data_IF_919757986292
#
_entry.id   IF_919757986292
#
_cell.length_a   1.000
_cell.length_b   1.000
_cell.length_c   1.000
_cell.angle_alpha   90.00
_cell.angle_beta   90.00
_cell.angle_gamma   90.00
#
_symmetry.space_group_name_H-M   'P 1'
#
loop_
_entity.id
_entity.type
_entity.pdbx_description
1 polymer ?
#
# COMPACT_ATOMS: atom_id res chain seq x y z
N UNK A 1 -31.02 -43.33 32.05
CA UNK A 1 -30.20 -43.70 31.03
C UNK A 1 -29.93 -42.95 29.90
N UNK A 2 -29.04 -41.70 30.17
CA UNK A 2 -28.90 -40.56 29.08
C UNK A 2 -28.46 -41.03 27.94
N UNK A 3 -28.89 -40.27 26.44
CA UNK A 3 -28.44 -40.55 25.02
C UNK A 3 -27.97 -39.47 25.06
N UNK A 4 -26.78 -39.54 24.41
CA UNK A 4 -25.73 -38.69 24.14
C UNK A 4 -26.16 -38.16 22.20
N UNK A 5 -26.16 -37.44 21.96
CA UNK A 5 -26.35 -36.69 20.86
C UNK A 5 -25.32 -36.07 20.02
N UNK A 6 -24.33 -36.65 19.21
CA UNK A 6 -23.15 -36.29 18.42
C UNK A 6 -23.52 -35.34 17.79
N UNK A 7 -22.63 -34.18 17.93
CA UNK A 7 -22.80 -32.92 17.23
C UNK A 7 -21.64 -33.32 16.14
N UNK A 8 -22.18 -33.49 14.53
CA UNK A 8 -21.37 -33.48 13.53
C UNK A 8 -20.56 -32.00 13.20
N UNK A 9 -19.15 -32.08 12.98
CA UNK A 9 -18.42 -30.79 12.29
C UNK A 9 -19.15 -30.95 10.60
N UNK A 10 -19.63 -29.78 10.25
CA UNK A 10 -19.70 -28.79 9.31
C UNK A 10 -18.49 -28.60 8.59
N UNK A 11 -17.57 -28.74 7.81
CA UNK A 11 -16.71 -27.41 7.27
C UNK A 11 -17.09 -26.73 6.31
N UNK A 12 -17.16 -25.73 7.01
CA UNK A 12 -17.91 -24.83 6.12
C UNK A 12 -16.62 -24.14 4.35
N UNK A 13 -16.57 -24.28 3.33
CA UNK A 13 -16.26 -23.84 2.56
C UNK A 13 -16.27 -22.29 1.90
N UNK A 14 -15.84 -21.48 2.63
CA UNK A 14 -16.08 -20.30 1.68
C UNK A 14 -15.15 -19.69 1.02
N UNK A 15 -16.40 -19.90 -0.63
CA UNK A 15 -15.07 -19.79 -1.87
C UNK A 15 -15.67 -17.91 -1.83
N UNK A 16 -14.43 -16.90 -1.29
CA UNK A 16 -14.72 -15.42 -1.33
C UNK A 16 -14.68 -16.17 -3.13
N UNK A 17 -15.31 -14.77 -3.66
CA UNK A 17 -15.15 -14.48 -5.19
C UNK A 17 -15.60 -13.12 -5.75
N UNK A 18 -15.13 -12.74 -5.73
CA UNK A 18 -14.94 -11.11 -6.42
C UNK A 18 -15.74 -10.78 -7.62
N UNK A 19 -17.17 -10.79 -7.45
CA UNK A 19 -17.88 -10.03 -8.67
C UNK A 19 -18.55 -9.03 -8.70
N UNK A 20 -18.17 -8.54 -9.70
CA UNK A 20 -18.41 -7.00 -10.51
C UNK A 20 -19.30 -7.03 -11.15
N UNK A 21 -20.32 -6.02 -10.94
CA UNK A 21 -21.25 -5.69 -12.07
C UNK A 21 -20.72 -4.07 -12.85
N UNK A 22 -20.21 -4.72 -13.85
CA UNK A 22 -19.31 -3.63 -15.11
C UNK A 22 -20.23 -3.22 -15.86
N UNK A 23 -20.89 -2.29 -15.87
CA UNK A 23 -21.52 -1.67 -16.99
C UNK A 23 -20.55 -1.36 -18.31
N UNK A 24 -21.19 -2.63 -19.10
CA UNK A 24 -20.59 -2.22 -20.53
C UNK A 24 -20.51 -1.66 -21.20
N UNK A 25 -19.59 -0.26 -21.85
CA UNK A 25 -19.56 0.64 -22.83
C UNK A 25 -18.99 -0.12 -24.44
N UNK A 26 -19.47 -0.27 -24.72
CA UNK A 26 -18.56 -0.82 -26.37
C UNK A 26 -17.84 0.13 -26.43
N UNK A 27 -16.84 0.41 -26.69
CA UNK A 27 -15.65 1.10 -27.48
C UNK A 27 -14.74 0.44 -28.48
N UNK A 28 -13.99 0.67 -29.32
CA UNK A 28 -13.41 0.13 -30.49
C UNK A 28 -11.53 -0.32 -30.16
N UNK A 29 -11.18 -1.37 -30.86
CA UNK A 29 -10.17 -1.66 -30.64
C UNK A 29 -9.24 -0.68 -31.15
N UNK A 30 -7.65 -0.87 -30.48
CA UNK A 30 -6.65 0.37 -30.20
C UNK A 30 -5.74 0.38 -31.38
N UNK A 31 -5.78 1.68 -31.99
CA UNK A 31 -4.60 1.79 -32.92
C UNK A 31 -3.05 2.03 -32.23
N UNK A 32 -1.58 1.76 -32.27
CA UNK A 32 -0.76 1.44 -32.22
C UNK A 32 -0.33 3.37 -31.40
N UNK A 33 -0.01 3.54 -30.29
CA UNK A 33 0.67 4.75 -29.66
C UNK A 33 1.93 4.09 -28.55
N UNK A 34 3.55 4.32 -29.40
CA UNK A 34 4.04 4.37 -28.53
C UNK A 34 4.40 5.34 -27.56
N UNK A 35 4.29 4.87 -25.76
CA UNK A 35 4.25 5.85 -25.03
C UNK A 35 5.52 5.57 -23.74
N UNK A 36 6.49 6.06 -24.76
CA UNK A 36 7.59 6.79 -23.50
C UNK A 36 7.70 7.01 -22.20
N UNK A 37 6.78 6.58 -21.22
CA UNK A 37 6.72 7.59 -19.99
C UNK A 37 7.82 7.59 -19.19
N UNK A 38 8.31 8.30 -19.23
CA UNK A 38 9.48 8.81 -17.88
C UNK A 38 9.16 8.79 -16.54
N UNK A 39 9.65 7.91 -15.96
CA UNK A 39 8.79 7.58 -14.33
C UNK A 39 9.54 8.96 -13.49
N UNK A 40 8.37 9.81 -13.46
CA UNK A 40 8.61 11.19 -12.38
C UNK A 40 8.47 10.94 -10.88
N UNK A 41 9.60 11.03 -10.20
CA UNK A 41 9.37 10.81 -8.60
C UNK A 41 8.82 11.60 -8.25
N UNK A 42 7.38 11.69 -7.28
CA UNK A 42 6.73 12.45 -7.38
C UNK A 42 6.22 11.96 -6.18
N UNK A 43 6.81 13.61 -4.77
CA UNK A 43 6.19 13.55 -3.70
C UNK A 43 5.11 13.89 -3.38
N UNK A 44 4.93 13.09 -2.16
CA UNK A 44 2.70 13.06 -1.85
C UNK A 44 2.22 14.60 -1.54
N UNK A 45 1.18 14.95 -1.67
CA UNK A 45 0.55 16.33 -1.34
C UNK A 45 1.17 17.07 0.36
N UNK A 46 1.01 17.85 0.48
CA UNK A 46 1.95 19.20 1.92
C UNK A 46 0.55 18.59 2.98
N UNK A 47 -0.68 18.14 2.66
CA UNK A 47 -1.36 17.56 3.77
C UNK A 47 -0.78 16.83 4.38
N UNK A 48 -0.45 15.86 3.83
CA UNK A 48 -0.13 14.41 4.63
C UNK A 48 1.48 14.32 5.30
N UNK A 49 1.56 15.29 6.23
CA UNK A 49 3.22 15.55 6.89
C UNK A 49 3.33 15.23 8.45
N UNK A 50 1.73 14.49 9.04
CA UNK A 50 1.56 14.61 10.02
C UNK A 50 1.54 13.24 11.47
N UNK A 51 1.72 12.55 10.16
CA UNK A 51 1.36 10.79 10.68
C UNK A 51 2.84 10.27 10.52
N UNK A 52 3.48 9.58 12.13
CA UNK A 52 4.24 8.56 12.27
C UNK A 52 4.16 7.71 11.31
N UNK A 53 4.80 7.17 10.42
CA UNK A 53 4.58 5.97 9.48
C UNK A 53 5.29 4.86 10.67
N UNK A 54 4.88 4.18 10.99
CA UNK A 54 5.17 2.78 11.60
C UNK A 54 5.88 1.77 10.39
N UNK A 55 7.03 2.57 9.96
CA UNK A 55 7.93 2.06 8.93
C UNK A 55 8.35 0.51 9.51
N UNK A 56 7.23 -0.51 9.31
CA UNK A 56 7.53 -2.09 9.61
C UNK A 56 8.45 -2.45 8.56
N UNK A 57 9.18 -2.67 9.41
CA UNK A 57 10.73 -3.51 8.79
C UNK A 57 10.91 -4.05 7.60
N UNK A 58 11.14 -4.18 6.12
CA UNK A 58 10.35 -4.54 5.09
C UNK A 58 11.31 -6.27 5.19
N UNK A 59 12.41 -6.18 6.12
CA UNK A 59 13.49 -7.31 6.36
C UNK A 59 12.74 -8.47 7.58
N UNK A 60 11.66 -8.20 7.91
CA UNK A 60 10.66 -9.50 8.63
C UNK A 60 10.37 -10.22 7.83
N UNK A 61 10.15 -10.41 6.49
CA UNK A 61 9.33 -11.65 5.62
C UNK A 61 10.18 -12.43 4.96
N UNK A 62 10.40 -13.74 4.66
CA UNK A 62 10.93 -14.22 3.82
C UNK A 62 11.10 -14.40 2.62
N UNK A 63 11.91 -14.06 1.88
CA UNK A 63 11.88 -13.67 0.25
C UNK A 63 12.11 -14.60 -0.46
N UNK A 64 11.15 -15.40 -1.29
CA UNK A 64 10.96 -16.10 -2.63
C UNK A 64 10.46 -15.23 -3.95
N UNK A 65 10.77 -15.38 -5.34
CA UNK A 65 9.54 -15.13 -6.15
C UNK A 65 8.11 -15.99 -6.17
N UNK A 66 7.52 -14.92 -5.63
CA UNK A 66 5.76 -15.58 -5.39
C UNK A 66 4.95 -15.43 -6.44
N UNK A 67 5.48 -14.41 -7.44
CA UNK A 67 4.85 -14.55 -8.92
C UNK A 67 4.78 -15.61 -9.71
N UNK A 68 3.52 -16.73 -9.92
CA UNK A 68 3.65 -17.71 -10.57
C UNK A 68 3.84 -17.29 -11.75
N UNK A 69 4.49 -18.56 -12.48
CA UNK A 69 4.83 -18.27 -14.39
C UNK A 69 3.43 -18.16 -15.35
N UNK A 70 2.16 -18.45 -14.69
CA UNK A 70 1.22 -18.31 -15.47
C UNK A 70 0.99 -16.42 -15.41
N UNK A 71 1.49 -15.83 -15.00
CA UNK A 71 1.58 -14.46 -15.10
C UNK A 71 2.51 -13.81 -15.93
N UNK A 72 3.30 -14.59 -16.64
CA UNK A 72 4.42 -14.25 -17.30
C UNK A 72 3.91 -13.30 -18.67
N UNK A 73 3.02 -13.66 -19.68
CA UNK A 73 2.42 -12.26 -20.55
C UNK A 73 1.80 -11.03 -20.06
N UNK A 74 1.63 -10.71 -18.74
CA UNK A 74 1.02 -10.12 -18.23
C UNK A 74 1.81 -9.33 -16.69
N UNK A 75 3.31 -9.29 -17.07
CA UNK A 75 4.73 -9.09 -15.92
C UNK A 75 4.56 -7.52 -15.58
N UNK A 76 4.89 -6.74 -16.79
CA UNK A 76 4.16 -5.35 -16.68
C UNK A 76 3.15 -4.83 -16.40
N UNK A 77 2.26 -5.67 -15.80
CA UNK A 77 1.14 -4.86 -15.77
C UNK A 77 1.23 -5.32 -14.03
N UNK A 78 1.55 -6.27 -13.73
CA UNK A 78 1.71 -7.35 -12.56
C UNK A 78 2.76 -6.14 -11.48
N UNK A 79 3.96 -5.92 -12.40
CA UNK A 79 4.59 -5.05 -11.80
C UNK A 79 4.01 -3.70 -11.16
N UNK A 80 2.99 -2.89 -11.76
CA UNK A 80 2.49 -1.79 -12.43
C UNK A 80 1.20 -1.79 -10.95
N UNK A 81 0.69 -3.05 -11.02
CA UNK A 81 -0.68 -3.18 -9.90
C UNK A 81 0.06 -3.13 -8.49
N UNK A 82 1.49 -3.95 -8.20
CA UNK A 82 2.15 -3.79 -7.07
C UNK A 82 2.82 -2.27 -6.26
N UNK A 83 2.96 -1.70 -7.62
CA UNK A 83 3.33 -0.25 -7.40
C UNK A 83 2.17 0.34 -6.71
N UNK A 84 1.40 0.15 -7.34
CA UNK A 84 0.11 0.98 -7.46
C UNK A 84 -0.46 0.39 -6.23
N UNK A 85 -0.63 -0.96 -5.73
CA UNK A 85 -1.23 -1.40 -4.07
C UNK A 85 -0.05 -0.67 -3.37
N UNK A 86 0.78 -0.89 -3.31
CA UNK A 86 2.22 -0.12 -2.13
C UNK A 86 1.60 1.51 -2.17
N UNK A 87 1.90 2.30 -3.16
CA UNK A 87 1.31 3.20 -3.11
C UNK A 87 0.30 3.61 -2.57
N UNK A 88 -1.52 3.08 -3.27
CA UNK A 88 -2.85 3.08 -2.26
C UNK A 88 -2.74 3.13 -0.72
N UNK A 89 -1.96 1.87 -0.67
CA UNK A 89 -2.00 1.52 0.94
C UNK A 89 -1.26 1.89 2.23
N UNK A 90 -0.11 2.67 1.22
CA UNK A 90 0.78 3.62 1.97
C UNK A 90 -0.22 5.12 2.41
N UNK A 91 -0.96 5.64 1.10
CA UNK A 91 -1.54 6.88 1.38
C UNK A 91 -2.53 6.49 2.72
N UNK A 92 -3.30 5.31 1.96
CA UNK A 92 -4.38 4.88 3.30
C UNK A 92 -4.20 4.64 4.72
N UNK A 93 -2.80 4.36 4.91
CA UNK A 93 -2.12 4.46 6.27
C UNK A 93 -1.83 5.74 6.96
N UNK A 94 -1.37 6.82 6.05
CA UNK A 94 -1.27 8.10 6.30
C UNK A 94 -2.08 8.93 6.65
N UNK A 95 -3.89 8.69 5.47
CA UNK A 95 -5.02 9.02 5.68
C UNK A 95 -6.07 8.50 7.26
N UNK A 96 -5.50 7.44 7.87
CA UNK A 96 -6.16 6.89 8.77
C UNK A 96 -5.42 7.48 10.25
N UNK A 97 -4.07 7.91 10.09
CA UNK A 97 -3.25 8.41 11.09
C UNK A 97 -3.48 9.91 11.33
N UNK A 98 -4.27 10.47 10.49
CA UNK A 98 -3.97 12.01 10.22
C UNK A 98 -5.17 12.81 10.80
N UNK A 99 -5.80 12.52 11.52
CA UNK A 99 -6.28 13.20 12.72
C UNK A 99 -7.23 14.00 12.11
N UNK A 100 -7.13 14.64 10.88
CA UNK A 100 -7.63 15.60 10.86
C UNK A 100 -9.60 15.43 10.30
N UNK A 101 -9.76 16.69 9.88
CA UNK A 101 -11.54 16.51 9.95
C UNK A 101 -11.85 15.66 8.62
N UNK A 102 -10.78 15.93 7.52
CA UNK A 102 -10.71 15.16 6.19
C UNK A 102 -10.63 13.81 6.36
N UNK A 103 -10.13 13.17 7.20
CA UNK A 103 -9.68 12.13 7.63
C UNK A 103 -10.80 11.09 8.52
N UNK A 104 -11.18 11.97 9.44
CA UNK A 104 -12.10 11.92 10.11
C UNK A 104 -14.21 11.33 9.36
N UNK A 105 -14.11 12.20 8.05
CA UNK A 105 -14.97 12.39 7.20
C UNK A 105 -15.15 11.08 6.16
N UNK A 106 -14.04 10.36 6.20
CA UNK A 106 -13.55 9.24 5.32
C UNK A 106 -13.92 8.11 6.12
N UNK A 107 -13.13 7.84 7.10
CA UNK A 107 -13.17 6.84 8.25
C UNK A 107 -14.71 6.80 8.71
N UNK A 108 -15.45 7.74 8.65
CA UNK A 108 -17.10 7.60 9.34
C UNK A 108 -17.91 6.72 7.73
N UNK A 109 -17.56 7.61 6.72
CA UNK A 109 -18.15 6.63 5.71
C UNK A 109 -17.83 5.83 5.24
N UNK A 110 -16.92 5.18 5.64
CA UNK A 110 -16.18 3.74 4.78
C UNK A 110 -16.10 2.61 5.79
N UNK A 111 -15.59 3.27 6.91
CA UNK A 111 -15.59 2.12 8.38
C UNK A 111 -16.37 2.74 9.38
N UNK A 112 -17.54 3.43 9.26
CA UNK A 112 -18.86 3.83 10.27
C UNK A 112 -17.58 4.36 11.84
N UNK A 113 -16.85 4.54 11.72
CA UNK A 113 -15.86 4.82 13.23
C UNK A 113 -14.71 4.97 12.54
N UNK A 114 -13.77 6.38 13.62
CA UNK A 114 -12.95 7.17 13.63
C UNK A 114 -11.75 7.43 14.84
N UNK A 115 -12.21 6.34 15.94
CA UNK A 115 -11.49 6.01 16.92
C UNK A 115 -10.47 6.04 16.57
N UNK A 116 -9.27 5.76 17.94
CA UNK A 116 -7.86 5.93 18.03
C UNK A 116 -7.61 4.23 17.42
N UNK A 117 -8.74 3.52 18.38
CA UNK A 117 -8.41 1.70 18.07
C UNK A 117 -8.94 1.65 16.24
N UNK A 118 -9.72 2.19 16.03
CA UNK A 118 -10.08 1.66 14.08
C UNK A 118 -8.83 2.22 13.28
N UNK A 119 -8.13 3.32 13.87
CA UNK A 119 -7.64 4.32 13.08
C UNK A 119 -6.45 3.21 13.15
N UNK A 120 -5.96 2.91 14.04
CA UNK A 120 -4.56 2.38 14.55
C UNK A 120 -4.75 0.69 13.62
N UNK A 121 -6.14 -0.10 13.49
CA UNK A 121 -6.10 -1.53 13.08
C UNK A 121 -6.14 -1.27 11.20
N UNK A 122 -6.96 0.39 10.93
CA UNK A 122 -6.79 0.06 9.73
C UNK A 122 -4.75 0.60 9.18
N UNK A 123 -4.84 1.64 10.02
CA UNK A 123 -3.43 2.26 9.14
C UNK A 123 -2.35 0.96 9.45
N UNK A 124 -2.31 -0.21 10.74
CA UNK A 124 -1.47 -1.61 10.76
C UNK A 124 -1.82 -2.53 9.72
N UNK A 125 -3.22 -2.34 8.94
CA UNK A 125 -3.73 -3.49 8.17
C UNK A 125 -3.12 -3.22 6.55
N UNK A 126 -3.27 -1.96 6.74
CA UNK A 126 -2.72 -1.50 5.32
C UNK A 126 -1.09 -0.88 5.54
N UNK A 127 -0.34 -0.62 6.18
CA UNK A 127 1.10 -0.86 6.09
C UNK A 127 1.72 -2.41 5.98
N UNK A 128 0.63 -3.52 6.51
CA UNK A 128 1.05 -4.86 6.07
C UNK A 128 1.36 -5.37 4.79
N UNK A 129 -0.20 -4.76 4.15
CA UNK A 129 -0.36 -4.77 2.68
C UNK A 129 0.36 -3.78 1.74
N UNK A 130 0.90 -2.64 2.22
CA UNK A 130 1.85 -2.30 2.09
C UNK A 130 3.69 -2.57 1.67
N UNK A 131 3.75 -3.43 2.94
CA UNK A 131 4.96 -3.62 3.11
C UNK A 131 5.35 -5.28 2.25
N UNK A 132 4.07 -5.64 1.21
CA UNK A 132 4.17 -7.06 0.91
C UNK A 132 4.15 -6.62 -0.82
N UNK A 133 3.30 -5.26 -1.03
CA UNK A 133 3.29 -5.13 -2.19
C UNK A 133 4.64 -4.46 -2.82
N UNK A 134 5.05 -3.55 -1.78
CA UNK A 134 6.51 -2.92 -1.85
C UNK A 134 7.51 -3.74 -2.33
N UNK A 135 7.49 -5.22 -1.88
CA UNK A 135 8.14 -6.93 -2.34
C UNK A 135 8.26 -6.98 -3.72
N UNK A 136 6.82 -6.37 -4.13
CA UNK A 136 6.56 -6.80 -5.89
C UNK A 136 7.04 -8.36 -6.11
N UNK A 137 6.04 -9.25 -5.62
CA UNK A 137 6.27 -10.47 -5.83
C UNK A 137 7.14 -11.08 -5.25
N UNK A 138 8.35 -10.14 -4.43
CA UNK A 138 9.51 -11.54 -3.68
C UNK A 138 8.86 -11.76 -2.33
N UNK A 139 7.55 -11.24 -1.56
CA UNK A 139 7.14 -11.60 -0.48
C UNK A 139 6.10 -13.07 -0.34
N UNK A 140 5.73 -13.05 0.97
CA UNK A 140 5.66 -14.84 0.96
C UNK A 140 4.21 -14.69 0.27
N UNK A 141 3.39 -13.80 0.17
CA UNK A 141 2.16 -13.99 -0.60
C UNK A 141 2.00 -14.32 -2.06
N UNK A 142 1.76 -15.87 -2.32
CA UNK A 142 1.56 -16.33 -3.90
C UNK A 142 0.85 -15.34 -4.22
N UNK A 143 1.10 -14.89 -5.83
CA UNK A 143 0.58 -14.47 -6.57
C UNK A 143 0.17 -15.04 -8.33
N UNK A 144 -0.57 -15.71 -8.82
CA UNK A 144 -0.98 -16.46 -9.96
C UNK A 144 -1.71 -15.72 -10.80
N UNK A 145 -1.86 -16.32 -11.98
CA UNK A 145 -2.76 -15.58 -12.73
C UNK A 145 -3.65 -16.54 -13.58
N UNK A 146 -4.81 -16.28 -13.89
CA UNK A 146 -6.25 -17.56 -14.07
C UNK A 146 -6.76 -16.79 -14.75
N UNK A 147 -7.46 -17.49 -15.97
CA UNK A 147 -8.92 -17.45 -15.94
C UNK A 147 -10.01 -17.98 -14.98
N UNK A 148 -11.00 -16.68 -15.33
CA UNK A 148 -11.89 -16.75 -14.04
C UNK A 148 -13.51 -16.56 -14.70
N UNK A 149 -14.35 -17.17 -13.58
CA UNK A 149 -15.63 -17.02 -14.60
C UNK A 149 -16.13 -15.46 -14.38
N UNK A 150 -17.34 -15.32 -15.38
CA UNK A 150 -17.22 -14.23 -15.74
C UNK A 150 -17.86 -12.81 -14.58
N UNK A 151 -17.32 -11.85 -14.60
CA UNK A 151 -17.18 -10.68 -13.88
C UNK A 151 -15.78 -10.81 -12.61
N UNK A 152 -15.16 -12.37 -12.29
CA UNK A 152 -14.51 -11.94 -11.22
C UNK A 152 -13.41 -11.98 -11.97
N UNK A 153 -13.06 -10.77 -10.73
CA UNK A 153 -11.43 -9.61 -11.29
C UNK A 153 -10.31 -10.42 -10.29
N UNK A 154 -10.46 -10.66 -9.37
CA UNK A 154 -9.55 -11.63 -8.17
C UNK A 154 -10.39 -12.42 -7.84
N UNK A 155 -9.27 -13.14 -6.64
CA UNK A 155 -9.74 -14.53 -5.93
C UNK A 155 -8.57 -14.77 -5.09
N UNK A 156 -9.01 -14.92 -3.70
CA UNK A 156 -8.20 -14.84 -2.45
C UNK A 156 -8.58 -16.06 -1.93
N UNK A 157 -8.01 -17.37 -1.88
CA UNK A 157 -8.31 -18.43 -1.02
C UNK A 157 -7.44 -18.54 0.72
N UNK A 158 -8.35 -18.57 1.44
CA UNK A 158 -8.15 -19.05 2.36
C UNK A 158 -8.36 -20.33 3.15
N UNK A 159 -6.59 -20.35 3.16
CA UNK A 159 -6.08 -22.07 3.21
C UNK A 159 -6.21 -22.03 5.23
N UNK A 160 -7.06 -23.07 5.78
CA UNK A 160 -6.80 -23.78 6.55
C UNK A 160 -5.23 -24.22 6.84
N UNK A 161 -4.54 -23.59 8.32
CA UNK A 161 -3.46 -23.54 8.25
C UNK A 161 -2.22 -22.97 8.18
N UNK A 162 -2.47 -21.98 7.10
CA UNK A 162 -1.67 -21.10 6.60
C UNK A 162 -1.70 -19.44 7.02
N UNK A 163 -0.45 -18.93 7.67
CA UNK A 163 -0.99 -17.62 8.04
C UNK A 163 -1.36 -16.61 7.40
N UNK A 164 -1.30 -15.62 8.01
CA UNK A 164 -1.13 -14.49 7.26
C UNK A 164 -0.02 -14.06 6.40
N UNK A 165 -0.45 -13.74 5.29
CA UNK A 165 0.43 -13.01 3.79
C UNK A 165 0.64 -14.91 3.45
N UNK A 166 0.02 -15.64 3.61
CA UNK A 166 0.15 -17.01 2.91
C UNK A 166 -0.83 -17.44 2.31
N UNK A 167 -1.51 -16.82 1.69
CA UNK A 167 -2.71 -17.00 1.49
C UNK A 167 -2.58 -16.46 -0.07
N UNK A 168 -2.92 -18.01 -0.88
CA UNK A 168 -2.66 -17.31 -2.47
C UNK A 168 -3.51 -16.54 -2.98
N UNK A 169 -3.30 -15.57 -3.85
CA UNK A 169 -3.65 -14.22 -4.51
C UNK A 169 -3.38 -14.73 -6.13
N UNK A 170 -5.14 -14.91 -6.81
CA UNK A 170 -5.21 -15.26 -8.02
C UNK A 170 -5.87 -13.69 -8.59
N UNK A 171 -4.73 -13.01 -9.38
CA UNK A 171 -5.41 -12.01 -10.57
C UNK A 171 -6.09 -12.72 -11.84
N UNK A 172 -7.48 -12.42 -12.24
CA UNK A 172 -8.14 -12.98 -12.95
C UNK A 172 -7.93 -11.87 -14.66
N UNK A 173 -7.98 -12.56 -15.51
CA UNK A 173 -7.82 -12.04 -17.29
C UNK A 173 -8.68 -11.35 -16.84
N UNK A 174 -10.51 -11.17 -16.34
CA UNK A 174 -10.90 -9.72 -16.68
C UNK A 174 -10.07 -7.55 -15.92
N UNK A 175 -9.72 -8.60 -14.93
CA UNK A 175 -9.08 -7.52 -14.18
C UNK A 175 -8.08 -6.82 -15.28
N UNK A 176 -7.03 -7.99 -16.02
CA UNK A 176 -6.00 -7.45 -16.42
C UNK A 176 -6.18 -6.53 -17.84
N UNK A 177 -7.28 -6.86 -17.83
CA UNK A 177 -7.80 -5.97 -19.75
C UNK A 177 -8.75 -5.05 -19.82
N UNK A 178 -8.51 -4.37 -18.15
CA UNK A 178 -8.84 -3.05 -17.56
C UNK A 178 -8.49 -1.95 -16.67
N UNK A 179 -8.35 -1.12 -17.50
CA UNK A 179 -7.45 0.18 -16.62
C UNK A 179 -8.00 1.91 -16.21
N UNK A 180 -9.48 1.08 -16.03
CA UNK A 180 -9.92 2.64 -15.60
C UNK A 180 -9.41 3.23 -14.43
N UNK A 181 -8.97 4.59 -14.48
CA UNK A 181 -8.13 4.89 -13.37
C UNK A 181 -9.05 6.00 -12.77
N UNK A 182 -9.27 6.16 -11.77
CA UNK A 182 -10.23 7.52 -11.11
C UNK A 182 -10.79 6.91 -9.83
N UNK A 183 -11.35 8.28 -9.43
CA UNK A 183 -11.88 8.33 -8.25
C UNK A 183 -13.35 6.83 -7.51
N UNK A 184 -13.79 6.52 -9.13
CA UNK A 184 -14.97 5.50 -9.16
C UNK A 184 -14.11 4.32 -9.94
N UNK A 185 -13.41 4.02 -10.43
CA UNK A 185 -12.83 3.00 -11.28
C UNK A 185 -12.23 2.18 -10.51
N UNK A 186 -11.60 1.11 -10.46
CA UNK A 186 -11.09 0.23 -10.01
C UNK A 186 -10.11 -0.46 -11.11
N UNK A 187 -8.50 -0.27 -11.13
CA UNK A 187 -7.70 -0.95 -12.14
C UNK A 187 -7.04 -2.60 -10.68
N UNK A 188 -6.06 -2.75 -11.58
CA UNK A 188 -5.21 -3.86 -11.24
C UNK A 188 -4.52 -3.93 -10.18
N UNK A 189 -4.09 -2.34 -9.44
CA UNK A 189 -3.52 -2.28 -8.21
C UNK A 189 -4.55 -2.01 -7.65
N UNK A 190 -5.94 -1.54 -7.55
CA UNK A 190 -7.02 -1.58 -6.41
C UNK A 190 -7.63 -3.42 -6.36
N UNK A 191 -7.33 -4.14 -7.26
CA UNK A 191 -7.81 -5.53 -7.02
C UNK A 191 -6.98 -6.52 -6.44
N UNK A 192 -5.35 -6.15 -6.92
CA UNK A 192 -4.64 -6.79 -5.98
C UNK A 192 -4.51 -6.03 -4.14
N UNK A 193 -4.65 -4.77 -4.15
CA UNK A 193 -5.12 -4.47 -2.56
C UNK A 193 -6.00 -5.25 -2.19
N UNK A 194 -7.70 -5.09 -3.08
CA UNK A 194 -7.89 -6.22 -2.33
C UNK A 194 -8.03 -7.52 -2.02
N UNK A 195 -7.54 -8.32 -2.33
CA UNK A 195 -7.18 -9.71 -2.57
C UNK A 195 -6.10 -9.74 -1.12
N UNK A 196 -4.92 -8.92 -1.47
CA UNK A 196 -4.01 -8.79 -0.15
C UNK A 196 -4.57 -8.28 1.21
N UNK A 197 -6.05 -7.84 1.37
CA UNK A 197 -6.85 -7.91 2.62
C UNK A 197 -7.37 -8.84 3.31
N UNK A 198 -7.64 -9.93 1.85
CA UNK A 198 -8.01 -10.98 2.33
C UNK A 198 -6.60 -12.15 2.67
N UNK A 199 -5.61 -12.31 1.97
CA UNK A 199 -4.28 -12.68 2.75
C UNK A 199 -3.56 -12.25 4.29
N UNK A 200 -3.67 -11.23 4.00
CA UNK A 200 -2.76 -10.26 5.23
C UNK A 200 -4.07 -10.07 6.28
N UNK A 201 -5.54 -9.53 6.26
CA UNK A 201 -5.98 -9.42 7.29
C UNK A 201 -7.33 -10.59 7.52
N UNK A 202 -7.71 -11.18 6.42
CA UNK A 202 -8.22 -11.85 6.60
C UNK A 202 -9.96 -11.60 6.55
N UNK A 203 -10.03 -10.76 5.77
CA UNK A 203 -11.03 -9.67 5.74
C UNK A 203 -12.03 -11.13 4.60
N UNK A 204 -14.06 -10.44 4.60
CA UNK A 204 -14.70 -11.18 3.89
C UNK A 204 -15.22 -9.63 2.98
N UNK A 205 -15.77 -10.60 2.05
CA UNK A 205 -16.72 -9.65 1.00
C UNK A 205 -18.10 -9.57 1.14
N UNK A 206 -18.11 -8.52 2.18
CA UNK A 206 -19.44 -7.71 2.75
C UNK A 206 -20.41 -6.86 2.07
N UNK A 207 -19.90 -6.52 1.03
CA UNK A 207 -19.99 -5.81 0.32
C UNK A 207 -19.01 -5.02 -0.75
N UNK A 208 -19.11 -5.17 -2.20
CA UNK A 208 -18.30 -4.86 -3.29
C UNK A 208 -19.23 -3.43 -3.79
N UNK A 209 -18.26 -2.41 -4.09
CA UNK A 209 -18.38 -0.86 -4.40
C UNK A 209 -19.05 -0.45 -3.33
N UNK A 210 -18.32 1.67 -3.58
CA UNK A 210 -19.28 2.17 -2.49
C UNK A 210 -20.60 2.00 -2.08
N UNK A 211 -21.41 1.78 -2.91
CA UNK A 211 -22.65 1.32 -2.96
C UNK A 211 -23.23 0.35 -1.56
N UNK A 212 -22.26 -0.83 -1.74
CA UNK A 212 -22.49 -1.32 -0.94
C UNK A 212 -21.90 -1.46 0.70
N UNK A 213 -20.55 -0.74 0.27
CA UNK A 213 -19.69 -0.37 1.57
C UNK A 213 -20.86 0.65 2.45
N UNK A 214 -21.60 1.29 1.64
CA UNK A 214 -22.48 2.45 2.70
C UNK A 214 -23.46 1.68 3.38
N UNK A 215 -23.92 0.33 2.70
CA UNK A 215 -25.03 -0.55 3.38
C UNK A 215 -24.51 -1.30 4.54
N UNK A 216 -23.23 -1.45 4.66
CA UNK A 216 -22.92 -1.90 5.56
C UNK A 216 -23.07 -0.91 7.31
N UNK A 217 -23.81 -1.68 7.82
CA UNK A 217 -24.12 -0.68 8.88
C UNK A 217 -23.48 -0.83 10.55
N UNK A 218 -22.38 -2.04 10.35
CA UNK A 218 -21.25 -1.88 11.61
C UNK A 218 -20.02 -1.13 11.24
N UNK A 219 -18.91 -0.94 12.01
CA UNK A 219 -17.76 -0.53 12.11
C UNK A 219 -17.17 -1.98 11.75
N UNK A 220 -17.15 -3.19 12.57
CA UNK A 220 -16.83 -4.58 12.47
C UNK A 220 -16.71 -5.11 11.31
N UNK A 221 -18.67 -5.06 10.58
CA UNK A 221 -18.48 -5.28 8.88
C UNK A 221 -17.77 -4.76 7.82
N UNK A 222 -17.53 -3.44 8.37
CA UNK A 222 -16.70 -2.58 7.39
C UNK A 222 -15.37 -2.78 7.22
N UNK A 223 -14.35 -3.59 8.76
CA UNK A 223 -13.60 -3.29 8.66
C UNK A 223 -12.67 -5.27 8.70
N UNK A 224 -13.93 -5.69 8.51
CA UNK A 224 -13.99 -6.92 7.73
C UNK A 224 -14.35 -7.22 6.52
N UNK A 225 -14.56 -5.92 5.43
CA UNK A 225 -14.55 -6.18 4.30
C UNK A 225 -13.46 -5.54 3.51
N UNK A 226 -13.03 -6.16 2.64
CA UNK A 226 -11.92 -5.93 1.61
C UNK A 226 -11.89 -4.76 1.29
N UNK A 227 -13.21 -4.44 0.34
CA UNK A 227 -13.43 -3.27 -0.59
C UNK A 227 -13.87 -1.99 0.22
N UNK A 228 -13.87 -1.94 1.81
CA UNK A 228 -13.72 -0.95 2.41
C UNK A 228 -12.31 -0.63 2.26
N UNK A 229 -10.90 -1.46 2.54
CA UNK A 229 -9.80 -0.84 2.77
C UNK A 229 -9.20 -0.48 1.34
N UNK A 230 -9.45 -1.09 0.10
CA UNK A 230 -9.72 -1.02 -1.36
C UNK A 230 -10.29 0.77 -1.78
N UNK A 231 -11.35 1.15 -1.66
CA UNK A 231 -11.79 2.32 -1.53
C UNK A 231 -11.19 3.68 -0.84
N UNK A 232 -10.81 2.98 0.80
CA UNK A 232 -10.37 4.34 1.49
C UNK A 232 -8.97 4.57 1.27
N UNK A 233 -8.47 3.48 0.68
CA UNK A 233 -6.82 3.59 0.39
C UNK A 233 -6.77 4.34 -1.58
N UNK A 234 -7.78 3.84 -2.10
CA UNK A 234 -7.61 4.62 -3.62
C UNK A 234 -8.40 6.06 -3.09
N UNK A 235 -8.96 6.42 -2.25
CA UNK A 235 -9.73 7.86 -1.85
C UNK A 235 -8.92 8.66 -1.18
N UNK A 236 -7.89 7.78 -0.23
CA UNK A 236 -6.58 8.61 0.28
C UNK A 236 -5.40 9.19 -0.73
N UNK A 237 -5.35 8.13 -2.17
CA UNK A 237 -4.04 8.68 -2.87
C UNK A 237 -4.31 9.30 -3.89
N UNK A 238 -5.87 9.63 -4.13
CA UNK A 238 -6.43 10.21 -5.72
C UNK A 238 -7.33 11.52 -4.65
N UNK A 239 -7.20 11.89 -3.41
CA UNK A 239 -7.80 12.94 -2.80
C UNK A 239 -9.57 12.42 -3.09
N UNK A 240 -9.97 11.48 -3.50
CA UNK A 240 -11.41 11.05 -3.48
C UNK A 240 -12.32 11.69 -2.09
N UNK A 241 -13.46 11.83 -2.37
CA UNK A 241 -14.49 12.11 -1.39
C UNK A 241 -15.61 10.86 -1.82
N UNK A 242 -16.58 10.43 -0.73
CA UNK A 242 -17.25 9.98 -0.80
C UNK A 242 -18.32 10.76 -1.01
N UNK A 243 -19.36 10.62 -2.16
CA UNK A 243 -20.89 11.76 -2.81
C UNK A 243 -21.73 10.42 -3.11
N UNK A 244 -22.91 10.20 -2.83
CA UNK A 244 -24.08 9.50 -2.60
C UNK A 244 -23.29 8.57 -2.75
N UNK A 245 -23.56 7.29 -3.56
CA UNK A 245 -22.95 5.81 -4.08
C UNK A 245 -21.80 5.41 -4.71
N UNK A 246 -21.02 6.67 -4.42
CA UNK A 246 -19.51 6.83 -5.36
C UNK A 246 -18.25 7.56 -4.29
N UNK A 247 -17.26 7.19 -4.96
CA UNK A 247 -16.19 7.85 -4.86
C UNK A 247 -16.24 9.05 -5.90
N UNK A 248 -15.97 10.40 -5.45
CA UNK A 248 -15.96 11.05 -6.49
C UNK A 248 -14.53 12.31 -6.44
N UNK A 249 -14.05 12.92 -7.04
CA UNK A 249 -13.05 14.10 -7.31
C UNK A 249 -13.58 14.81 -6.22
N UNK A 250 -12.51 15.05 -4.80
CA UNK A 250 -12.58 16.12 -4.23
C UNK A 250 -12.39 17.38 -4.52
N UNK A 251 -13.10 18.29 -3.88
CA UNK A 251 -12.93 20.26 -4.59
C UNK A 251 -11.31 20.75 -4.78
N UNK A 252 -10.34 20.11 -3.92
CA UNK A 252 -8.97 19.92 -4.48
C UNK A 252 -8.40 20.28 -6.00
N UNK A 253 -9.02 19.13 -6.39
CA UNK A 253 -8.12 19.02 -7.84
C UNK A 253 -8.14 19.75 -8.98
N UNK A 254 -9.30 21.00 -8.59
CA UNK A 254 -9.22 22.31 -9.74
C UNK A 254 -8.29 23.56 -9.10
N UNK A 255 -7.27 24.15 -9.83
CA UNK A 255 -6.96 25.36 -9.81
C UNK A 255 -5.72 25.48 -8.64
N UNK A 256 -4.86 24.71 -8.59
CA UNK A 256 -3.40 25.22 -8.13
C UNK A 256 -2.26 24.16 -7.87
N UNK A 257 -2.80 23.10 -8.29
CA UNK A 257 -1.44 22.06 -7.75
C UNK A 257 -0.50 22.07 -8.88
N UNK A 258 -0.34 22.35 -10.16
CA UNK A 258 0.34 22.52 -11.17
C UNK A 258 1.19 23.56 -11.21
N UNK A 259 1.63 24.59 -10.35
CA UNK A 259 2.33 25.70 -10.60
C UNK A 259 2.90 26.39 -9.77
N UNK A 260 3.02 25.36 -8.10
CA UNK A 260 3.85 26.18 -7.06
C UNK A 260 4.51 25.28 -6.48
N UNK A 261 5.28 24.46 -6.95
CA UNK A 261 5.95 23.43 -6.51
C UNK A 261 7.09 23.14 -7.77
N UNK A 262 7.38 24.60 -8.20
CA UNK A 262 9.16 24.71 -8.82
C UNK A 262 9.75 26.19 -8.38
N UNK A 263 10.09 26.07 -7.57
CA UNK A 263 10.51 27.46 -6.80
C UNK A 263 11.96 27.29 -5.43
N UNK A 264 12.14 25.60 -5.60
CA UNK A 264 13.00 25.59 -3.75
C UNK A 264 14.32 24.68 -4.88
N UNK A 265 14.35 24.77 -5.53
CA UNK A 265 16.22 24.49 -6.10
C UNK A 265 17.39 25.49 -6.18
N UNK A 266 17.00 26.41 -6.05
CA UNK A 266 18.15 27.79 -6.00
C UNK A 266 18.24 28.30 -4.93
N UNK A 267 17.63 27.99 -3.58
CA UNK A 267 18.61 27.95 -2.55
C UNK A 267 19.53 27.03 -1.78
N UNK A 268 19.48 25.97 -2.36
CA UNK A 268 20.70 25.14 -1.82
C UNK A 268 22.34 25.41 -2.71
N UNK A 269 22.01 26.28 -3.77
CA UNK A 269 23.03 26.80 -4.51
C UNK A 269 23.60 27.50 -4.32
N UNK A 270 23.08 29.02 -3.41
CA UNK A 270 24.22 30.16 -3.09
C UNK A 270 24.86 29.92 -1.74
N UNK A 271 24.99 28.87 -1.13
CA UNK A 271 25.71 28.63 0.14
C UNK A 271 27.14 28.00 -0.36
N UNK A 272 27.59 27.62 -1.87
CA UNK A 272 28.93 27.33 -2.05
C UNK A 272 29.24 28.21 -2.94
N UNK A 273 29.46 29.66 -2.29
CA UNK A 273 30.03 30.50 -3.29
C UNK A 273 30.68 31.78 -2.69
N UNK A 274 31.76 31.66 -1.51
CA UNK A 274 32.64 32.81 -1.19
C UNK A 274 33.12 32.66 -0.11
N UNK A 275 35.01 33.12 -0.52
CA UNK A 275 35.79 32.89 0.16
C UNK A 275 36.73 31.74 -0.46
N UNK A 276 37.07 31.78 -1.52
CA UNK A 276 38.88 32.26 -1.14
C UNK A 276 39.27 32.91 -2.23
N UNK A 277 40.22 33.99 -1.73
CA UNK A 277 41.29 34.91 -2.41
C UNK A 277 41.45 35.76 -1.24
N UNK A 278 42.71 35.61 -1.20
CA UNK A 278 43.63 36.97 -0.37
C UNK A 278 44.71 36.07 0.52
N UNK A 279 45.79 36.43 -0.20
CA UNK A 279 47.34 36.52 -0.02
C UNK A 279 47.87 36.89 1.51
N UNK A 280 48.97 36.00 2.42
CA UNK A 280 50.07 36.27 2.81
C UNK A 280 50.11 37.57 3.39
N UNK A 281 51.57 37.64 4.54
CA UNK A 281 52.14 36.65 4.83
C UNK A 281 52.54 36.77 6.66
N UNK A 282 53.28 35.93 7.04
CA UNK A 282 54.53 35.53 7.43
C UNK A 282 53.92 35.53 9.72
N UNK A 283 54.13 35.05 10.41
CA UNK A 283 55.12 34.78 11.23
C UNK A 283 55.52 33.36 11.92
N UNK A 284 56.53 32.98 11.91
CA UNK A 284 57.26 31.95 12.97
C UNK A 284 56.88 32.18 14.26
N UNK A 285 56.85 30.95 14.72
CA UNK A 285 57.53 30.19 15.91
C UNK A 285 57.16 28.56 16.21
N UNK A 286 57.85 27.85 16.60
CA UNK A 286 58.25 26.62 16.75
C UNK A 286 58.85 26.34 17.79
N UNK A 287 59.24 26.02 18.69
CA UNK A 287 58.40 24.27 19.16
C UNK A 287 58.55 24.13 20.78
N UNK A 288 57.94 23.12 20.72
CA UNK A 288 58.05 21.83 22.04
C UNK A 288 57.23 20.62 21.85
N UNK A 289 57.38 19.39 21.84
CA UNK A 289 58.05 18.18 22.67
C UNK A 289 57.74 17.93 23.92
N UNK A 290 57.55 16.64 24.11
CA UNK A 290 57.55 15.78 24.92
C UNK A 290 56.27 14.57 25.28
N UNK A 291 55.91 13.52 25.09
CA UNK A 291 56.65 12.14 24.80
C UNK A 291 56.30 11.36 25.69
N UNK A 292 56.51 10.12 25.77
CA UNK A 292 56.08 8.29 25.91
C UNK A 292 54.81 7.96 25.54
N UNK A 293 55.73 6.65 24.90
CA UNK A 293 55.10 5.13 25.49
C UNK A 293 55.68 5.29 26.24
N UNK A 294 55.50 4.15 26.89
CA UNK A 294 55.70 2.39 26.51
C UNK A 294 54.52 1.82 26.95
N UNK A 295 54.02 0.51 26.25
CA UNK A 295 53.97 -0.95 26.44
C UNK A 295 53.40 -1.50 27.90
N UNK A 296 52.91 -2.51 27.48
CA UNK A 296 53.10 -3.94 26.80
C UNK A 296 52.68 -5.10 27.20
N UNK A 297 52.23 -6.33 26.81
CA UNK A 297 52.06 -7.60 27.50
C UNK A 297 50.59 -7.94 28.11
N UNK A 298 50.13 -8.98 27.53
CA UNK A 298 49.80 -10.05 27.53
C UNK A 298 49.49 -10.46 29.45
N UNK A 299 48.68 -11.48 29.53
CA UNK A 299 48.45 -12.12 28.81
C UNK A 299 47.27 -13.48 29.76
N UNK A 300 46.36 -14.59 29.69
CA UNK A 300 46.38 -15.21 30.14
C UNK A 300 45.22 -15.62 31.12
N UNK A 301 44.36 -16.85 31.28
CA UNK A 301 43.67 -17.67 31.63
C UNK A 301 42.68 -17.23 33.04
N UNK A 302 41.92 -18.46 32.94
CA UNK A 302 41.31 -19.58 34.19
C UNK A 302 40.35 -18.22 34.64
N UNK A 303 38.66 -18.82 34.70
CA UNK A 303 37.83 -19.70 35.65
C UNK A 303 38.05 -19.90 37.19
N UNK A 304 36.44 -19.63 37.72
CA UNK A 304 36.03 -21.26 38.07
C UNK A 304 34.67 -20.56 37.00
#
# INVERSE_FOLDING_TARGET
MKSHSFFCFGAWLCRAAAAFFIPHTRHPSPGQANATATVSDRKPPSCLNGGSVTLYNTSSLPGKRSIDLSCGSYESWIDKAYKDCAVRARAGERVALAKDSASSTLLKDIFKDDSDQVRTRIADHLALIAVECEKNGWGPTPVNCSFCDEGVAGLTYLTPGFKNGDHPVTLCDEAIRQEPYGCNAQDLGDILLHEMSHSWGRTHDHGYGMKNILNLTTSEDSLDNGDSYTYFAQAAELGCIVQDDRLVDGPFKNEKARGVYMNDENLLRRGQRQRVGGLFPLSFSSPRSSGKSPGGGQDSRRRP
#
